data_IF_514670085773
#
_entry.id   IF_514670085773
#
_cell.length_a   1.000
_cell.length_b   1.000
_cell.length_c   1.000
_cell.angle_alpha   90.00
_cell.angle_beta   90.00
_cell.angle_gamma   90.00
#
_symmetry.space_group_name_H-M   'P 1'
#
loop_
_entity.id
_entity.type
_entity.pdbx_description
1 polymer ?
2 branched ?
3 non-polymer ?
4 non-polymer ?
5 water ?
#
# COMPACT_ATOMS: atom_id res chain seq x y z
N UNK A 6 -3.42 -11.99 9.37
CA UNK A 6 -3.55 -13.16 8.44
C UNK A 6 -4.20 -14.34 9.14
N UNK A 7 -4.47 -15.41 8.42
CA UNK A 7 -3.87 -16.70 8.81
C UNK A 7 -3.78 -17.82 7.84
N UNK A 8 -2.72 -17.67 7.10
CA UNK A 8 -1.69 -18.66 7.12
C UNK A 8 -0.73 -17.98 8.11
N UNK A 9 0.03 -18.76 8.89
CA UNK A 9 1.07 -18.14 9.70
C UNK A 9 2.25 -17.75 8.85
N UNK A 10 3.17 -16.96 9.39
CA UNK A 10 4.41 -16.71 8.72
C UNK A 10 5.37 -17.72 9.30
N UNK A 11 5.88 -18.64 8.47
CA UNK A 11 6.75 -19.70 9.00
C UNK A 11 8.22 -19.34 8.86
N UNK A 12 8.99 -19.54 9.93
CA UNK A 12 10.41 -19.20 10.00
C UNK A 12 10.75 -17.86 9.33
N UNK A 13 10.04 -16.80 9.74
CA UNK A 13 10.30 -15.53 9.07
C UNK A 13 11.66 -14.97 9.46
N UNK A 14 12.37 -14.41 8.49
CA UNK A 14 13.66 -13.74 8.71
C UNK A 14 13.45 -12.44 9.50
N UNK A 15 14.39 -12.11 10.38
CA UNK A 15 14.34 -10.85 11.14
C UNK A 15 15.44 -9.91 10.57
N UNK A 16 15.12 -8.62 10.29
CA UNK A 16 13.87 -7.91 10.60
C UNK A 16 12.74 -8.36 9.71
N UNK A 17 11.54 -8.42 10.28
CA UNK A 17 10.36 -8.92 9.59
C UNK A 17 9.29 -7.84 9.56
N UNK A 18 8.54 -7.75 8.47
CA UNK A 18 7.35 -6.94 8.46
C UNK A 18 6.28 -7.65 7.64
N UNK A 19 5.10 -7.81 8.22
CA UNK A 19 4.02 -8.48 7.53
C UNK A 19 2.64 -8.00 7.87
N UNK A 20 1.76 -8.10 6.87
CA UNK A 20 0.37 -7.79 7.02
C UNK A 20 -0.35 -8.66 8.09
N UNK A 21 -1.17 -8.00 8.91
CA UNK A 21 -2.23 -8.64 9.69
C UNK A 21 -3.54 -8.49 8.88
N UNK A 22 -4.06 -9.60 8.36
CA UNK A 22 -5.24 -9.56 7.50
C UNK A 22 -6.49 -9.11 8.25
N UNK A 23 -7.12 -8.04 7.74
CA UNK A 23 -8.27 -7.41 8.37
C UNK A 23 -7.91 -6.45 9.50
N UNK A 24 -6.61 -6.31 9.76
CA UNK A 24 -6.10 -5.56 10.91
C UNK A 24 -6.46 -6.14 12.26
N UNK A 25 -6.07 -5.44 13.33
CA UNK A 25 -6.42 -5.87 14.69
C UNK A 25 -7.93 -5.77 14.91
N UNK A 26 -8.51 -6.82 15.48
CA UNK A 26 -9.92 -6.82 15.83
C UNK A 26 -10.02 -7.41 17.22
N UNK A 27 -11.02 -6.98 17.98
CA UNK A 27 -11.26 -7.53 19.29
C UNK A 27 -11.29 -9.06 19.22
N UNK A 28 -10.51 -9.68 20.11
CA UNK A 28 -10.45 -11.13 20.24
C UNK A 28 -9.32 -11.77 19.47
N UNK A 29 -8.69 -11.04 18.56
CA UNK A 29 -7.60 -11.61 17.74
C UNK A 29 -6.37 -11.95 18.62
N UNK A 30 -5.78 -13.13 18.45
CA UNK A 30 -4.60 -13.52 19.20
C UNK A 30 -3.42 -13.68 18.27
N UNK A 31 -2.33 -12.97 18.56
CA UNK A 31 -1.18 -12.97 17.66
C UNK A 31 -0.05 -13.64 18.41
N UNK A 32 0.45 -14.75 17.87
CA UNK A 32 1.55 -15.45 18.52
C UNK A 32 2.83 -15.17 17.81
N UNK A 33 3.84 -14.84 18.58
CA UNK A 33 5.20 -14.68 18.09
C UNK A 33 6.01 -15.75 18.83
N UNK A 34 6.41 -16.77 18.09
CA UNK A 34 7.13 -17.90 18.67
C UNK A 34 8.55 -17.84 18.15
N UNK A 35 9.50 -17.76 19.05
CA UNK A 35 10.88 -17.78 18.61
C UNK A 35 11.88 -17.96 19.73
N UNK A 36 13.08 -17.41 19.54
CA UNK A 36 14.18 -17.52 20.53
C UNK A 36 14.99 -16.25 20.58
N UNK A 37 15.27 -15.77 21.80
CA UNK A 37 16.17 -14.63 21.94
C UNK A 37 17.57 -15.10 21.57
N UNK A 38 18.22 -14.36 20.66
CA UNK A 38 19.59 -14.67 20.27
C UNK A 38 20.55 -14.65 21.47
N UNK A 39 21.58 -15.50 21.38
CA UNK A 39 22.57 -15.59 22.43
C UNK A 39 23.62 -14.49 22.35
N UNK A 40 23.74 -13.85 21.19
CA UNK A 40 24.74 -12.79 21.00
C UNK A 40 24.51 -11.51 21.84
N UNK A 41 25.10 -10.38 21.42
CA UNK A 41 25.32 -9.27 22.35
C UNK A 41 24.86 -7.83 22.06
N UNK A 42 23.83 -7.53 21.24
CA UNK A 42 22.59 -8.27 21.13
C UNK A 42 21.77 -8.01 22.37
N UNK A 43 21.31 -6.78 22.62
CA UNK A 43 20.63 -6.51 23.90
C UNK A 43 19.14 -6.16 23.89
N UNK A 44 18.52 -6.11 22.70
CA UNK A 44 17.11 -5.75 22.62
C UNK A 44 16.43 -6.43 21.45
N UNK A 45 15.12 -6.59 21.55
CA UNK A 45 14.31 -6.93 20.38
C UNK A 45 12.98 -6.22 20.54
N UNK A 46 12.27 -6.06 19.42
CA UNK A 46 10.96 -5.42 19.47
C UNK A 46 9.91 -6.14 18.62
N UNK A 47 8.68 -6.11 19.10
CA UNK A 47 7.50 -6.52 18.31
C UNK A 47 6.68 -5.23 18.23
N UNK A 48 6.34 -4.81 17.01
CA UNK A 48 5.58 -3.58 16.74
C UNK A 48 4.25 -3.88 16.07
N UNK A 49 3.15 -3.39 16.63
CA UNK A 49 1.85 -3.43 15.98
C UNK A 49 1.67 -2.05 15.41
N UNK A 50 1.76 -1.95 14.09
CA UNK A 50 1.85 -0.62 13.47
C UNK A 50 0.93 -0.44 12.26
N UNK A 51 0.89 0.80 11.77
CA UNK A 51 0.09 1.13 10.62
C UNK A 51 1.05 1.37 9.46
N UNK A 52 0.94 0.50 8.46
CA UNK A 52 1.83 0.54 7.32
C UNK A 52 3.26 0.22 7.65
N UNK A 53 4.12 0.52 6.68
CA UNK A 53 5.49 0.04 6.62
C UNK A 53 6.45 0.93 7.41
N UNK A 54 6.11 2.22 7.57
CA UNK A 54 7.13 3.20 7.98
C UNK A 54 7.66 3.04 9.41
N UNK A 55 6.82 2.56 10.32
CA UNK A 55 7.15 2.67 11.74
C UNK A 55 6.92 4.03 12.41
N UNK A 56 6.35 4.99 11.70
CA UNK A 56 6.07 6.28 12.36
C UNK A 56 4.85 6.18 13.26
N UNK A 57 3.99 5.18 12.98
CA UNK A 57 2.77 5.01 13.77
C UNK A 57 2.67 3.59 14.27
N UNK A 58 3.17 3.41 15.48
CA UNK A 58 3.20 2.13 16.15
C UNK A 58 2.21 2.20 17.32
N UNK A 59 1.08 1.52 17.18
CA UNK A 59 0.08 1.51 18.28
C UNK A 59 0.66 0.86 19.54
N UNK A 60 1.51 -0.15 19.34
CA UNK A 60 2.09 -0.89 20.48
C UNK A 60 3.45 -1.42 20.07
N UNK A 61 4.47 -0.84 20.72
CA UNK A 61 5.87 -1.20 20.67
C UNK A 61 6.18 -1.94 21.97
N UNK A 62 6.57 -3.20 21.80
CA UNK A 62 6.82 -4.09 22.91
C UNK A 62 8.29 -4.44 22.78
N UNK A 63 9.11 -4.00 23.76
CA UNK A 63 10.58 -3.89 23.60
C UNK A 63 11.38 -4.44 24.78
N UNK A 64 11.55 -5.78 24.87
CA UNK A 64 12.45 -6.35 25.87
C UNK A 64 13.89 -5.85 25.72
N UNK A 65 14.49 -5.43 26.84
CA UNK A 65 15.86 -4.91 26.83
C UNK A 65 16.68 -5.66 27.88
N UNK A 66 17.77 -6.28 27.46
CA UNK A 66 18.57 -7.08 28.36
C UNK A 66 19.68 -6.16 28.87
N UNK A 67 19.24 -5.16 29.61
CA UNK A 67 20.09 -4.06 30.03
C UNK A 67 19.59 -3.62 31.39
N UNK A 68 20.50 -3.08 32.21
CA UNK A 68 20.17 -2.48 33.51
C UNK A 68 19.28 -3.40 34.35
N UNK A 69 19.60 -4.69 34.32
CA UNK A 69 18.83 -5.70 35.04
C UNK A 69 17.76 -6.44 34.23
N UNK A 70 17.48 -5.95 33.03
CA UNK A 70 16.46 -6.54 32.19
C UNK A 70 15.11 -5.89 32.46
N UNK A 71 14.53 -5.28 31.42
CA UNK A 71 13.19 -4.71 31.52
C UNK A 71 12.53 -4.62 30.16
N UNK A 72 11.20 -4.46 30.15
CA UNK A 72 10.48 -4.32 28.88
C UNK A 72 9.94 -2.89 28.80
N UNK A 73 10.20 -2.21 27.70
CA UNK A 73 9.53 -0.94 27.44
C UNK A 73 8.29 -1.18 26.59
N UNK A 74 7.17 -0.60 27.00
CA UNK A 74 5.95 -0.59 26.21
C UNK A 74 5.66 0.85 25.85
N UNK A 75 5.35 1.14 24.57
CA UNK A 75 5.12 2.52 24.14
C UNK A 75 4.28 2.60 22.85
N UNK A 76 3.93 3.82 22.48
CA UNK A 76 3.20 4.10 21.28
C UNK A 76 3.94 5.23 20.57
N UNK A 77 4.06 5.10 19.25
CA UNK A 77 4.62 6.16 18.41
C UNK A 77 3.50 6.66 17.52
N UNK A 78 3.37 7.97 17.45
CA UNK A 78 2.30 8.62 16.70
C UNK A 78 2.93 9.70 15.85
N UNK A 79 2.71 9.63 14.54
CA UNK A 79 3.40 10.44 13.50
C UNK A 79 4.87 10.71 13.78
N UNK A 80 5.62 9.66 14.12
CA UNK A 80 7.03 9.77 14.41
C UNK A 80 7.42 10.08 15.84
N UNK A 81 6.45 10.34 16.71
CA UNK A 81 6.70 10.77 18.07
C UNK A 81 6.39 9.70 19.14
N UNK A 82 7.40 9.31 19.92
CA UNK A 82 7.20 8.40 21.04
C UNK A 82 6.51 9.08 22.22
N UNK A 83 5.59 8.33 22.84
CA UNK A 83 4.87 8.72 24.05
C UNK A 83 5.67 8.43 25.32
N UNK A 84 5.04 8.56 26.50
CA UNK A 84 5.70 8.15 27.74
C UNK A 84 5.74 6.61 27.88
N UNK A 85 6.90 6.10 28.29
CA UNK A 85 7.12 4.66 28.34
C UNK A 85 6.44 4.05 29.56
N UNK A 86 5.92 2.84 29.39
CA UNK A 86 5.59 1.97 30.51
C UNK A 86 6.70 0.93 30.55
N UNK A 87 7.37 0.80 31.70
CA UNK A 87 8.50 -0.14 31.83
C UNK A 87 8.14 -1.21 32.82
N UNK A 88 8.38 -2.46 32.45
CA UNK A 88 8.06 -3.58 33.33
C UNK A 88 9.35 -4.36 33.66
N UNK A 89 9.59 -4.61 34.95
CA UNK A 89 10.74 -5.42 35.36
C UNK A 89 10.36 -6.92 35.42
N UNK A 90 11.28 -7.75 35.91
CA UNK A 90 11.09 -9.21 36.06
C UNK A 90 10.58 -9.81 34.73
N UNK A 91 11.37 -9.56 33.70
CA UNK A 91 10.98 -9.87 32.36
C UNK A 91 11.18 -11.37 32.09
N UNK A 92 10.19 -12.00 31.43
CA UNK A 92 10.25 -13.43 31.19
C UNK A 92 10.90 -13.76 29.86
N UNK A 93 11.97 -13.04 29.50
CA UNK A 93 12.83 -13.41 28.36
C UNK A 93 14.26 -13.58 28.86
N UNK A 94 14.99 -14.50 28.25
CA UNK A 94 16.44 -14.68 28.51
C UNK A 94 17.18 -14.96 27.24
N UNK A 95 18.40 -14.40 27.14
CA UNK A 95 19.26 -14.65 25.99
C UNK A 95 19.43 -16.16 25.81
N UNK A 96 19.24 -16.62 24.56
CA UNK A 96 19.30 -18.02 24.18
C UNK A 96 18.08 -18.86 24.51
N UNK A 97 17.05 -18.22 25.08
CA UNK A 97 15.89 -18.97 25.53
C UNK A 97 14.71 -18.81 24.59
N UNK A 98 14.07 -19.94 24.20
CA UNK A 98 12.89 -19.92 23.38
C UNK A 98 11.74 -19.24 24.13
N UNK A 99 10.79 -18.68 23.38
CA UNK A 99 9.61 -18.11 24.02
C UNK A 99 8.40 -18.27 23.11
N UNK A 100 7.24 -18.32 23.74
CA UNK A 100 5.99 -18.17 23.05
C UNK A 100 5.33 -16.89 23.60
N UNK A 101 5.33 -15.87 22.76
CA UNK A 101 4.75 -14.62 23.16
C UNK A 101 3.40 -14.45 22.47
N UNK A 102 2.37 -14.17 23.26
CA UNK A 102 1.03 -14.06 22.71
C UNK A 102 0.34 -12.75 23.07
N UNK A 103 -0.20 -12.09 22.05
CA UNK A 103 -0.89 -10.82 22.20
C UNK A 103 -2.35 -11.08 21.97
N UNK A 104 -3.18 -10.75 22.95
CA UNK A 104 -4.63 -10.78 22.80
C UNK A 104 -5.17 -9.35 22.71
N UNK A 105 -5.93 -9.08 21.66
CA UNK A 105 -6.56 -7.77 21.50
C UNK A 105 -7.89 -7.81 22.25
N UNK A 106 -8.03 -6.95 23.25
CA UNK A 106 -9.26 -6.76 23.97
C UNK A 106 -9.72 -5.35 23.67
N UNK A 107 -10.95 -5.02 24.07
CA UNK A 107 -11.53 -3.71 23.84
C UNK A 107 -10.70 -2.62 24.46
N UNK A 108 -10.15 -2.89 25.65
CA UNK A 108 -9.40 -1.86 26.39
C UNK A 108 -7.89 -1.89 26.24
N UNK A 109 -7.34 -3.02 25.83
CA UNK A 109 -5.91 -3.24 25.99
C UNK A 109 -5.41 -4.38 25.14
N UNK A 110 -4.08 -4.47 25.05
CA UNK A 110 -3.41 -5.71 24.67
C UNK A 110 -3.07 -6.45 25.96
N UNK A 111 -3.45 -7.70 26.01
CA UNK A 111 -3.03 -8.57 27.10
C UNK A 111 -1.91 -9.44 26.56
N UNK A 112 -0.74 -9.36 27.21
CA UNK A 112 0.45 -10.03 26.73
C UNK A 112 0.82 -11.18 27.66
N UNK A 113 0.84 -12.39 27.08
CA UNK A 113 1.25 -13.59 27.76
C UNK A 113 2.57 -14.06 27.20
N UNK A 114 3.45 -14.53 28.08
CA UNK A 114 4.73 -15.10 27.69
C UNK A 114 4.82 -16.50 28.32
N UNK A 115 5.06 -17.51 27.49
CA UNK A 115 5.12 -18.89 27.95
C UNK A 115 3.87 -19.30 28.73
N UNK A 116 2.73 -18.75 28.32
CA UNK A 116 1.44 -19.15 28.86
C UNK A 116 1.06 -18.42 30.13
N UNK A 117 1.89 -17.44 30.52
CA UNK A 117 1.70 -16.67 31.76
C UNK A 117 1.54 -15.19 31.46
N UNK A 118 0.44 -14.61 31.96
CA UNK A 118 0.18 -13.17 31.88
C UNK A 118 1.40 -12.35 32.29
N UNK A 119 1.83 -11.47 31.40
CA UNK A 119 2.97 -10.64 31.67
C UNK A 119 2.60 -9.17 31.91
N UNK A 120 1.94 -8.55 30.93
CA UNK A 120 1.56 -7.14 31.02
C UNK A 120 0.28 -6.90 30.24
N UNK A 121 -0.46 -5.87 30.64
CA UNK A 121 -1.57 -5.33 29.86
C UNK A 121 -1.17 -3.95 29.41
N UNK A 122 -1.52 -3.61 28.18
CA UNK A 122 -1.16 -2.30 27.65
C UNK A 122 -2.42 -1.66 27.13
N UNK A 123 -2.87 -0.64 27.83
CA UNK A 123 -4.08 0.04 27.45
C UNK A 123 -3.92 0.84 26.15
N UNK A 124 -4.90 0.68 25.25
CA UNK A 124 -4.86 1.32 23.92
C UNK A 124 -4.72 2.83 24.04
N UNK A 125 -3.72 3.38 23.36
CA UNK A 125 -3.52 4.82 23.33
C UNK A 125 -4.03 5.38 22.01
N UNK A 126 -4.04 4.54 20.98
CA UNK A 126 -4.59 4.90 19.67
C UNK A 126 -5.52 3.74 19.27
N UNK A 127 -6.41 3.97 18.30
CA UNK A 127 -7.33 2.90 17.90
C UNK A 127 -6.59 1.66 17.35
N UNK A 128 -6.90 0.50 17.90
CA UNK A 128 -6.16 -0.69 17.54
C UNK A 128 -6.50 -1.19 16.15
N UNK A 129 -7.65 -0.80 15.62
CA UNK A 129 -8.12 -1.35 14.35
C UNK A 129 -7.32 -0.84 13.18
N UNK A 130 -6.68 0.32 13.39
CA UNK A 130 -5.82 0.94 12.37
C UNK A 130 -4.50 0.22 12.21
N UNK A 131 -4.21 -0.71 13.11
CA UNK A 131 -3.02 -1.54 12.96
C UNK A 131 -3.29 -2.60 11.88
N UNK A 132 -2.46 -2.59 10.85
CA UNK A 132 -2.55 -3.55 9.75
C UNK A 132 -1.28 -4.37 9.49
N UNK A 133 -0.26 -4.20 10.35
CA UNK A 133 1.09 -4.70 10.11
C UNK A 133 1.75 -5.08 11.44
N UNK A 134 2.48 -6.19 11.47
CA UNK A 134 3.33 -6.52 12.61
C UNK A 134 4.77 -6.56 12.14
N UNK A 135 5.67 -5.94 12.89
CA UNK A 135 7.08 -6.03 12.51
C UNK A 135 7.86 -6.44 13.74
N UNK A 136 8.93 -7.18 13.51
CA UNK A 136 9.79 -7.67 14.58
C UNK A 136 11.22 -7.38 14.17
N UNK A 137 12.01 -6.86 15.09
CA UNK A 137 13.42 -6.58 14.80
C UNK A 137 14.26 -6.83 16.05
N UNK A 138 15.58 -6.77 15.89
CA UNK A 138 16.49 -6.94 17.00
C UNK A 138 16.96 -8.35 17.20
N UNK A 139 17.33 -8.66 18.45
CA UNK A 139 18.14 -9.84 18.79
C UNK A 139 17.27 -11.06 19.04
N UNK A 140 16.63 -11.52 17.98
CA UNK A 140 15.64 -12.59 18.09
C UNK A 140 15.63 -13.36 16.76
N UNK A 141 15.37 -14.66 16.83
CA UNK A 141 15.04 -15.44 15.65
C UNK A 141 13.63 -15.98 15.84
N UNK A 142 12.94 -16.18 14.72
CA UNK A 142 11.53 -16.48 14.77
C UNK A 142 11.24 -17.84 14.18
N UNK A 143 10.46 -18.61 14.91
CA UNK A 143 10.00 -19.89 14.39
C UNK A 143 8.71 -19.70 13.62
N UNK A 144 7.78 -18.95 14.21
CA UNK A 144 6.56 -18.56 13.47
C UNK A 144 5.84 -17.37 14.08
N UNK A 145 5.05 -16.71 13.24
CA UNK A 145 4.10 -15.72 13.73
C UNK A 145 2.77 -16.23 13.20
N UNK A 146 1.83 -16.41 14.12
CA UNK A 146 0.52 -16.95 13.77
C UNK A 146 -0.62 -16.19 14.40
N UNK A 147 -1.83 -16.52 13.93
CA UNK A 147 -3.04 -15.75 14.25
C UNK A 147 -4.20 -16.65 14.58
N UNK A 148 -4.85 -16.40 15.70
CA UNK A 148 -6.12 -17.07 15.95
C UNK A 148 -7.22 -16.02 16.15
N UNK B 7 -10.55 -2.20 -24.24
CA UNK B 7 -9.97 -3.54 -24.52
C UNK B 7 -8.65 -3.42 -25.28
N UNK B 8 -8.25 -2.19 -25.57
CA UNK B 8 -7.08 -1.88 -26.41
C UNK B 8 -5.77 -2.45 -25.83
N UNK B 9 -5.11 -3.37 -26.58
CA UNK B 9 -3.90 -4.04 -26.09
C UNK B 9 -2.64 -3.18 -26.11
N UNK B 10 -1.73 -3.42 -25.17
CA UNK B 10 -0.40 -2.83 -25.18
C UNK B 10 0.48 -3.77 -26.01
N UNK B 11 1.05 -3.27 -27.12
CA UNK B 11 1.85 -4.10 -28.04
C UNK B 11 3.35 -3.90 -27.82
N UNK B 12 4.09 -5.01 -27.73
CA UNK B 12 5.53 -4.99 -27.45
C UNK B 12 5.91 -3.97 -26.35
N UNK B 13 5.20 -4.02 -25.20
CA UNK B 13 5.55 -3.05 -24.17
C UNK B 13 6.88 -3.41 -23.52
N UNK B 14 7.73 -2.41 -23.34
CA UNK B 14 9.04 -2.59 -22.72
C UNK B 14 8.88 -2.95 -21.25
N UNK B 15 9.75 -3.84 -20.77
CA UNK B 15 9.80 -4.14 -19.33
C UNK B 15 11.08 -3.58 -18.70
N UNK B 16 10.98 -3.09 -17.45
CA UNK B 16 9.76 -3.01 -16.60
C UNK B 16 8.61 -2.16 -17.19
N UNK B 17 7.39 -2.66 -17.08
CA UNK B 17 6.20 -2.00 -17.64
C UNK B 17 5.15 -1.66 -16.58
N UNK B 18 4.53 -0.48 -16.70
CA UNK B 18 3.29 -0.15 -15.95
C UNK B 18 2.23 0.47 -16.85
N UNK B 19 1.00 0.01 -16.73
CA UNK B 19 -0.06 0.49 -17.59
C UNK B 19 -1.38 0.50 -16.90
N UNK B 20 -2.18 1.51 -17.24
CA UNK B 20 -3.51 1.67 -16.67
C UNK B 20 -4.47 0.61 -17.24
N UNK B 21 -5.27 0.01 -16.37
CA UNK B 21 -6.39 -0.81 -16.78
C UNK B 21 -7.58 0.15 -16.89
N UNK B 22 -8.31 0.08 -18.02
CA UNK B 22 -9.46 0.95 -18.26
C UNK B 22 -10.75 0.47 -17.60
N UNK B 23 -11.37 1.38 -16.85
CA UNK B 23 -12.47 1.07 -15.95
C UNK B 23 -12.02 0.36 -14.67
N UNK B 24 -10.70 0.18 -14.50
CA UNK B 24 -10.15 -0.68 -13.44
C UNK B 24 -10.57 -2.13 -13.65
N UNK B 25 -10.11 -3.03 -12.78
CA UNK B 25 -10.52 -4.43 -12.83
C UNK B 25 -12.03 -4.60 -12.59
N UNK B 26 -12.72 -5.22 -13.55
CA UNK B 26 -14.13 -5.59 -13.38
C UNK B 26 -14.29 -7.10 -13.25
N UNK B 27 -15.47 -7.54 -12.82
CA UNK B 27 -15.76 -8.97 -12.73
C UNK B 27 -16.00 -9.57 -14.13
N UNK B 28 -15.29 -10.67 -14.41
CA UNK B 28 -15.31 -11.33 -15.72
C UNK B 28 -14.27 -10.80 -16.71
N UNK B 29 -13.57 -9.72 -16.32
CA UNK B 29 -12.52 -9.13 -17.16
C UNK B 29 -11.33 -10.09 -17.26
N UNK B 30 -10.87 -10.32 -18.49
CA UNK B 30 -9.72 -11.20 -18.76
C UNK B 30 -8.51 -10.39 -19.21
N UNK B 31 -7.42 -10.45 -18.44
CA UNK B 31 -6.16 -9.81 -18.84
C UNK B 31 -5.13 -10.85 -19.25
N UNK B 32 -4.67 -10.74 -20.49
CA UNK B 32 -3.68 -11.66 -21.03
C UNK B 32 -2.29 -11.00 -21.04
N UNK B 33 -1.31 -11.73 -20.54
CA UNK B 33 0.06 -11.27 -20.59
C UNK B 33 0.87 -12.28 -21.41
N UNK B 34 1.29 -11.85 -22.58
CA UNK B 34 1.92 -12.74 -23.54
C UNK B 34 3.34 -12.29 -23.81
N UNK B 35 4.27 -13.20 -23.57
CA UNK B 35 5.67 -12.90 -23.75
C UNK B 35 6.55 -14.12 -23.71
N UNK B 36 7.85 -13.91 -23.52
CA UNK B 36 8.77 -15.01 -23.38
C UNK B 36 9.69 -14.76 -22.21
N UNK B 37 10.04 -15.83 -21.51
CA UNK B 37 11.00 -15.74 -20.42
C UNK B 37 12.38 -15.63 -21.05
N UNK B 38 13.16 -14.66 -20.58
CA UNK B 38 14.52 -14.47 -21.07
C UNK B 38 15.44 -15.55 -20.52
N UNK B 39 16.46 -15.88 -21.30
CA UNK B 39 17.51 -16.77 -20.84
C UNK B 39 18.85 -16.23 -21.36
N UNK B 40 19.57 -15.40 -20.58
CA UNK B 40 19.20 -14.91 -19.24
C UNK B 40 20.23 -13.80 -18.90
N UNK B 41 19.88 -12.71 -18.21
CA UNK B 41 18.61 -12.40 -17.52
C UNK B 41 18.09 -13.46 -16.55
N UNK B 42 18.47 -13.25 -15.29
CA UNK B 42 18.28 -14.17 -14.17
C UNK B 42 16.98 -14.94 -14.00
N UNK B 43 16.42 -14.89 -12.79
CA UNK B 43 15.54 -15.99 -12.37
C UNK B 43 14.13 -15.63 -11.87
N UNK B 44 13.74 -14.37 -11.93
CA UNK B 44 12.35 -14.00 -11.55
C UNK B 44 11.71 -13.03 -12.52
N UNK B 45 10.41 -13.20 -12.70
CA UNK B 45 9.57 -12.13 -13.25
C UNK B 45 8.24 -12.02 -12.48
N UNK B 46 7.56 -10.90 -12.60
CA UNK B 46 6.37 -10.67 -11.82
C UNK B 46 5.36 -9.90 -12.62
N UNK B 47 4.09 -10.29 -12.47
CA UNK B 47 2.93 -9.53 -12.99
C UNK B 47 2.13 -8.99 -11.81
N UNK B 48 1.91 -7.69 -11.76
CA UNK B 48 1.32 -7.07 -10.59
C UNK B 48 0.04 -6.35 -10.95
N UNK B 49 -1.03 -6.71 -10.23
CA UNK B 49 -2.27 -5.96 -10.29
C UNK B 49 -2.27 -5.03 -9.09
N UNK B 50 -2.22 -3.72 -9.35
CA UNK B 50 -1.94 -2.75 -8.28
C UNK B 50 -2.72 -1.43 -8.37
N UNK B 51 -2.60 -0.61 -7.33
CA UNK B 51 -3.23 0.71 -7.25
C UNK B 51 -2.18 1.80 -7.51
N UNK B 52 -2.23 2.39 -8.70
CA UNK B 52 -1.20 3.35 -9.12
C UNK B 52 0.13 2.68 -9.45
N UNK B 53 1.19 3.47 -9.51
CA UNK B 53 2.45 3.04 -10.10
C UNK B 53 3.58 2.78 -9.07
N UNK B 54 3.32 3.08 -7.80
CA UNK B 54 4.35 2.94 -6.74
C UNK B 54 4.70 1.50 -6.37
N UNK B 55 3.70 0.63 -6.41
CA UNK B 55 3.88 -0.77 -5.98
C UNK B 55 3.74 -0.96 -4.49
N UNK B 56 3.24 0.05 -3.77
CA UNK B 56 3.08 -0.09 -2.32
C UNK B 56 1.76 -0.78 -1.96
N UNK B 57 0.82 -0.75 -2.91
CA UNK B 57 -0.44 -1.47 -2.81
C UNK B 57 -0.70 -2.35 -4.04
N UNK B 58 -0.36 -3.62 -3.89
CA UNK B 58 -0.46 -4.61 -4.96
C UNK B 58 -1.43 -5.68 -4.51
N UNK B 59 -2.62 -5.68 -5.11
CA UNK B 59 -3.66 -6.67 -4.80
C UNK B 59 -3.26 -8.08 -5.15
N UNK B 60 -2.60 -8.22 -6.30
CA UNK B 60 -2.12 -9.52 -6.74
C UNK B 60 -0.73 -9.44 -7.40
N UNK B 61 0.24 -10.08 -6.75
CA UNK B 61 1.63 -10.23 -7.21
C UNK B 61 1.80 -11.70 -7.59
N UNK B 62 2.14 -11.95 -8.85
CA UNK B 62 2.24 -13.29 -9.41
C UNK B 62 3.66 -13.37 -9.90
N UNK B 63 4.43 -14.24 -9.25
CA UNK B 63 5.87 -14.11 -9.32
C UNK B 63 6.54 -15.47 -9.54
N UNK B 64 6.62 -15.92 -10.82
CA UNK B 64 7.45 -17.09 -11.14
C UNK B 64 8.93 -16.92 -10.75
N UNK B 65 9.50 -17.97 -10.16
CA UNK B 65 10.88 -17.98 -9.67
C UNK B 65 11.58 -19.25 -10.17
N UNK B 66 12.56 -19.04 -11.04
CA UNK B 66 13.32 -20.14 -11.63
C UNK B 66 14.44 -20.44 -10.64
N UNK B 67 14.04 -20.89 -9.45
CA UNK B 67 14.94 -21.16 -8.34
C UNK B 67 14.40 -22.37 -7.58
N UNK B 68 15.29 -23.22 -7.09
CA UNK B 68 14.89 -24.33 -6.19
C UNK B 68 13.76 -25.19 -6.80
N UNK B 69 13.98 -25.65 -8.04
CA UNK B 69 13.00 -26.49 -8.72
C UNK B 69 11.97 -25.76 -9.56
N UNK B 70 11.82 -24.46 -9.31
CA UNK B 70 10.83 -23.66 -10.03
C UNK B 70 9.53 -23.57 -9.25
N UNK B 71 9.21 -22.36 -8.79
CA UNK B 71 7.95 -22.15 -8.08
C UNK B 71 7.44 -20.77 -8.37
N UNK B 72 6.14 -20.59 -8.16
CA UNK B 72 5.50 -19.31 -8.33
C UNK B 72 4.97 -18.83 -6.96
N UNK B 73 5.28 -17.58 -6.65
CA UNK B 73 4.75 -16.91 -5.47
C UNK B 73 3.55 -16.08 -5.85
N UNK B 74 2.46 -16.28 -5.13
CA UNK B 74 1.35 -15.35 -5.20
C UNK B 74 1.26 -14.68 -3.83
N UNK B 75 1.11 -13.37 -3.84
CA UNK B 75 0.97 -12.63 -2.59
C UNK B 75 0.27 -11.35 -2.89
N UNK B 76 0.04 -10.56 -1.82
CA UNK B 76 -0.59 -9.27 -1.87
C UNK B 76 0.30 -8.34 -1.02
N UNK B 77 0.50 -7.12 -1.51
CA UNK B 77 1.15 -6.11 -0.70
C UNK B 77 0.12 -5.04 -0.33
N UNK B 78 -0.03 -4.81 0.98
CA UNK B 78 -0.98 -3.86 1.52
C UNK B 78 -0.21 -2.91 2.42
N UNK B 79 -0.26 -1.64 2.07
CA UNK B 79 0.40 -0.57 2.79
C UNK B 79 1.90 -0.79 2.95
N UNK B 80 2.55 -1.27 1.88
CA UNK B 80 3.99 -1.46 1.91
C UNK B 80 4.46 -2.78 2.51
N UNK B 81 3.57 -3.56 3.09
CA UNK B 81 3.97 -4.90 3.56
C UNK B 81 3.29 -6.08 2.84
N UNK B 82 4.05 -7.15 2.69
CA UNK B 82 3.62 -8.42 2.08
C UNK B 82 2.88 -9.27 3.10
N UNK B 83 1.94 -10.08 2.62
CA UNK B 83 1.26 -11.04 3.49
C UNK B 83 1.90 -12.40 3.39
N UNK B 84 1.19 -13.47 3.83
CA UNK B 84 1.80 -14.79 3.74
C UNK B 84 1.83 -15.25 2.27
N UNK B 85 2.94 -15.83 1.85
CA UNK B 85 3.04 -16.33 0.46
C UNK B 85 2.21 -17.59 0.22
N UNK B 86 1.54 -17.63 -0.93
CA UNK B 86 0.96 -18.86 -1.44
C UNK B 86 1.87 -19.30 -2.58
N UNK B 87 2.55 -20.43 -2.38
CA UNK B 87 3.50 -20.96 -3.36
C UNK B 87 2.98 -22.20 -4.09
N UNK B 88 3.30 -22.29 -5.38
CA UNK B 88 2.83 -23.38 -6.22
C UNK B 88 3.95 -23.84 -7.12
N UNK B 89 4.19 -25.14 -7.14
CA UNK B 89 5.21 -25.72 -8.03
C UNK B 89 4.55 -26.26 -9.30
N UNK B 90 5.20 -27.23 -9.96
CA UNK B 90 4.88 -27.64 -11.34
C UNK B 90 4.77 -26.36 -12.17
N UNK B 91 5.83 -25.55 -12.12
CA UNK B 91 5.83 -24.27 -12.80
C UNK B 91 5.65 -24.43 -14.31
N UNK B 92 4.65 -23.72 -14.86
CA UNK B 92 4.36 -23.78 -16.28
C UNK B 92 5.11 -22.70 -17.07
N UNK B 93 6.33 -22.39 -16.66
CA UNK B 93 7.17 -21.44 -17.38
C UNK B 93 8.53 -22.08 -17.52
N UNK B 94 9.26 -21.64 -18.56
CA UNK B 94 10.61 -22.13 -18.83
C UNK B 94 11.46 -21.01 -19.44
N UNK B 95 12.71 -20.91 -18.98
CA UNK B 95 13.69 -19.99 -19.53
C UNK B 95 13.74 -20.06 -21.06
N UNK B 96 13.72 -18.89 -21.70
CA UNK B 96 13.77 -18.76 -23.15
C UNK B 96 12.52 -19.16 -23.90
N UNK B 97 11.42 -19.41 -23.19
CA UNK B 97 10.21 -19.94 -23.82
C UNK B 97 8.97 -19.03 -23.74
N UNK B 98 8.15 -19.04 -24.81
CA UNK B 98 6.91 -18.26 -24.87
C UNK B 98 5.79 -18.76 -23.94
N UNK B 99 5.05 -17.82 -23.37
CA UNK B 99 3.93 -18.15 -22.51
C UNK B 99 2.76 -17.26 -22.83
N UNK B 100 1.55 -17.79 -22.70
CA UNK B 100 0.35 -16.98 -22.71
C UNK B 100 -0.29 -17.09 -21.34
N UNK B 101 -0.20 -16.00 -20.58
CA UNK B 101 -0.66 -15.97 -19.21
C UNK B 101 -1.96 -15.17 -19.24
N UNK B 102 -3.05 -15.80 -18.83
CA UNK B 102 -4.34 -15.12 -18.78
C UNK B 102 -4.92 -15.05 -17.37
N UNK B 103 -5.42 -13.86 -16.99
CA UNK B 103 -5.98 -13.63 -15.66
C UNK B 103 -7.47 -13.29 -15.75
N UNK B 104 -8.30 -14.20 -15.24
CA UNK B 104 -9.74 -13.94 -15.11
C UNK B 104 -10.13 -13.41 -13.71
N UNK B 105 -10.61 -12.17 -13.65
CA UNK B 105 -11.11 -11.61 -12.39
C UNK B 105 -12.50 -12.19 -12.11
N UNK B 106 -12.60 -12.90 -10.98
CA UNK B 106 -13.86 -13.49 -10.50
C UNK B 106 -14.27 -12.87 -9.15
N UNK B 107 -15.48 -13.16 -8.71
CA UNK B 107 -16.05 -12.58 -7.48
C UNK B 107 -15.14 -12.82 -6.26
N UNK B 108 -14.83 -14.08 -6.01
CA UNK B 108 -14.01 -14.44 -4.86
C UNK B 108 -12.50 -14.56 -5.17
N UNK B 109 -12.12 -14.56 -6.46
CA UNK B 109 -10.73 -14.85 -6.81
C UNK B 109 -10.23 -14.36 -8.19
N UNK B 110 -8.93 -14.55 -8.41
CA UNK B 110 -8.31 -14.50 -9.73
C UNK B 110 -8.18 -15.92 -10.22
N UNK B 111 -8.60 -16.15 -11.45
CA UNK B 111 -8.39 -17.41 -12.14
C UNK B 111 -7.20 -17.21 -13.09
N UNK B 112 -6.15 -17.99 -12.89
CA UNK B 112 -4.92 -17.81 -13.67
C UNK B 112 -4.69 -19.05 -14.55
N UNK B 113 -4.74 -18.83 -15.87
CA UNK B 113 -4.40 -19.83 -16.87
C UNK B 113 -2.99 -19.57 -17.41
N UNK B 114 -2.22 -20.63 -17.59
CA UNK B 114 -0.98 -20.55 -18.35
C UNK B 114 -1.12 -21.45 -19.57
N UNK B 115 -0.91 -20.88 -20.76
CA UNK B 115 -0.95 -21.67 -21.97
C UNK B 115 -2.24 -22.50 -22.09
N UNK B 116 -3.35 -21.87 -21.73
CA UNK B 116 -4.70 -22.42 -21.93
C UNK B 116 -5.20 -23.31 -20.80
N UNK B 117 -4.33 -23.55 -19.83
CA UNK B 117 -4.59 -24.43 -18.70
C UNK B 117 -4.69 -23.63 -17.40
N UNK B 118 -5.68 -23.96 -16.58
CA UNK B 118 -5.75 -23.45 -15.22
C UNK B 118 -4.48 -23.82 -14.44
N UNK B 119 -3.81 -22.79 -13.91
CA UNK B 119 -2.65 -23.00 -13.05
C UNK B 119 -2.95 -22.68 -11.56
N UNK B 120 -3.55 -21.53 -11.26
CA UNK B 120 -3.86 -21.19 -9.88
C UNK B 120 -5.13 -20.33 -9.74
N UNK B 121 -5.73 -20.42 -8.56
CA UNK B 121 -6.77 -19.49 -8.16
C UNK B 121 -6.19 -18.70 -6.98
N UNK B 122 -6.45 -17.41 -6.94
CA UNK B 122 -5.94 -16.61 -5.83
C UNK B 122 -7.07 -15.76 -5.30
N UNK B 123 -7.43 -16.04 -4.05
CA UNK B 123 -8.53 -15.34 -3.41
C UNK B 123 -8.18 -13.90 -3.13
N UNK B 124 -9.11 -13.02 -3.49
CA UNK B 124 -8.99 -11.60 -3.21
C UNK B 124 -8.76 -11.39 -1.72
N UNK B 125 -7.72 -10.62 -1.42
CA UNK B 125 -7.33 -10.31 -0.06
C UNK B 125 -7.68 -8.87 0.15
N UNK B 126 -7.79 -8.15 -0.96
CA UNK B 126 -8.25 -6.77 -1.00
C UNK B 126 -9.28 -6.64 -2.13
N UNK B 127 -10.16 -5.62 -2.06
CA UNK B 127 -11.14 -5.46 -3.15
C UNK B 127 -10.58 -4.92 -4.49
N UNK B 128 -11.21 -5.36 -5.58
CA UNK B 128 -11.16 -4.68 -6.89
C UNK B 128 -12.49 -3.89 -7.05
N UNK B 129 -12.51 -2.78 -7.80
CA UNK B 129 -11.41 -2.30 -8.63
C UNK B 129 -10.72 -1.08 -8.05
N UNK B 130 -10.11 -1.25 -6.88
CA UNK B 130 -9.13 -0.29 -6.38
C UNK B 130 -7.91 -0.33 -7.31
N UNK B 131 -7.74 -1.45 -7.99
CA UNK B 131 -6.62 -1.72 -8.88
C UNK B 131 -6.78 -1.02 -10.23
N UNK B 132 -5.93 -0.04 -10.49
CA UNK B 132 -6.02 0.75 -11.72
C UNK B 132 -4.85 0.51 -12.69
N UNK B 133 -4.10 -0.56 -12.45
CA UNK B 133 -2.78 -0.69 -13.04
C UNK B 133 -2.32 -2.14 -13.08
N UNK B 134 -1.72 -2.50 -14.21
CA UNK B 134 -0.94 -3.73 -14.31
C UNK B 134 0.53 -3.36 -14.51
N UNK B 135 1.40 -4.07 -13.81
CA UNK B 135 2.83 -3.83 -13.94
C UNK B 135 3.55 -5.15 -14.11
N UNK B 136 4.59 -5.13 -14.93
CA UNK B 136 5.40 -6.30 -15.16
C UNK B 136 6.88 -5.96 -15.05
N UNK B 137 7.66 -6.83 -14.43
CA UNK B 137 9.09 -6.60 -14.28
C UNK B 137 9.80 -7.94 -14.23
N UNK B 138 11.11 -7.91 -14.38
CA UNK B 138 11.93 -9.09 -14.25
C UNK B 138 12.44 -9.61 -15.58
N UNK B 139 12.70 -10.91 -15.61
CA UNK B 139 13.36 -11.53 -16.74
C UNK B 139 12.42 -12.02 -17.83
N UNK B 140 11.60 -11.09 -18.32
CA UNK B 140 10.70 -11.33 -19.43
C UNK B 140 10.83 -10.26 -20.52
N UNK B 141 10.55 -10.67 -21.75
CA UNK B 141 10.22 -9.74 -22.82
C UNK B 141 8.75 -9.98 -23.13
N UNK B 142 8.02 -8.93 -23.44
CA UNK B 142 6.60 -9.03 -23.65
C UNK B 142 6.20 -8.82 -25.12
N UNK B 143 5.24 -9.61 -25.59
CA UNK B 143 4.70 -9.52 -26.94
C UNK B 143 3.48 -8.59 -26.92
N UNK B 144 2.56 -8.84 -26.00
CA UNK B 144 1.45 -7.92 -25.73
C UNK B 144 0.82 -8.11 -24.34
N UNK B 145 0.14 -7.08 -23.87
CA UNK B 145 -0.79 -7.20 -22.78
C UNK B 145 -2.17 -6.85 -23.31
N UNK B 146 -3.10 -7.78 -23.24
CA UNK B 146 -4.39 -7.57 -23.87
C UNK B 146 -5.58 -7.82 -22.95
N UNK B 147 -6.70 -7.18 -23.27
CA UNK B 147 -7.90 -7.20 -22.45
C UNK B 147 -9.13 -7.66 -23.23
N UNK B 148 -9.98 -8.44 -22.58
CA UNK B 148 -11.32 -8.77 -23.10
C UNK B 148 -12.33 -8.78 -21.95
N UNK C 7 7.11 29.95 -11.84
CA UNK C 7 7.31 28.69 -12.59
C UNK C 7 6.52 28.66 -13.90
N UNK C 8 7.15 28.20 -14.97
CA UNK C 8 6.48 27.99 -16.26
C UNK C 8 5.49 26.83 -16.18
N UNK C 9 4.39 26.88 -16.97
CA UNK C 9 3.38 25.82 -16.87
C UNK C 9 3.81 24.51 -17.50
N UNK C 10 3.16 23.43 -17.05
CA UNK C 10 3.29 22.14 -17.67
C UNK C 10 2.27 22.16 -18.78
N UNK C 11 2.75 22.25 -20.02
CA UNK C 11 1.85 22.34 -21.16
C UNK C 11 1.50 20.96 -21.67
N UNK C 12 0.19 20.73 -21.83
CA UNK C 12 -0.35 19.47 -22.36
C UNK C 12 0.16 18.19 -21.67
N UNK C 13 0.16 18.19 -20.32
CA UNK C 13 0.80 17.04 -19.67
C UNK C 13 -0.04 15.79 -19.74
N UNK C 14 0.60 14.67 -20.05
CA UNK C 14 -0.06 13.38 -20.14
C UNK C 14 -0.48 12.86 -18.76
N UNK C 15 -1.67 12.30 -18.67
CA UNK C 15 -2.20 11.70 -17.42
C UNK C 15 -2.00 10.16 -17.48
N UNK C 16 -1.50 9.53 -16.37
CA UNK C 16 -1.11 10.14 -15.08
C UNK C 16 0.13 11.02 -15.15
N UNK C 17 0.09 12.11 -14.40
CA UNK C 17 1.15 13.12 -14.41
C UNK C 17 1.69 13.32 -13.02
N UNK C 18 3.00 13.48 -12.90
CA UNK C 18 3.59 14.03 -11.66
C UNK C 18 4.68 15.02 -12.02
N UNK C 19 4.69 16.16 -11.31
CA UNK C 19 5.70 17.17 -11.54
C UNK C 19 5.97 17.98 -10.30
N UNK C 20 7.20 18.47 -10.24
CA UNK C 20 7.66 19.37 -9.21
C UNK C 20 6.88 20.69 -9.20
N UNK C 21 6.65 21.20 -8.00
CA UNK C 21 6.26 22.57 -7.75
C UNK C 21 7.52 23.28 -7.26
N UNK C 22 8.04 24.18 -8.10
CA UNK C 22 9.27 24.91 -7.79
C UNK C 22 9.07 25.75 -6.55
N UNK C 23 9.96 25.58 -5.57
CA UNK C 23 9.85 26.32 -4.31
C UNK C 23 8.90 25.66 -3.32
N UNK C 24 8.12 24.71 -3.80
CA UNK C 24 7.10 24.04 -2.96
C UNK C 24 5.90 24.94 -2.73
N UNK C 25 4.88 24.44 -2.03
CA UNK C 25 3.73 25.30 -1.71
C UNK C 25 4.12 26.43 -0.76
N UNK C 26 3.63 27.63 -1.05
CA UNK C 26 3.87 28.79 -0.21
C UNK C 26 2.55 29.58 -0.16
N UNK C 27 2.33 30.32 0.93
CA UNK C 27 1.11 31.11 1.10
C UNK C 27 0.93 32.05 -0.10
N UNK C 28 -0.27 32.04 -0.66
CA UNK C 28 -0.56 32.91 -1.80
C UNK C 28 -0.39 32.25 -3.15
N UNK C 29 0.29 31.10 -3.21
CA UNK C 29 0.46 30.35 -4.47
C UNK C 29 -0.85 29.90 -5.06
N UNK C 30 -1.01 30.09 -6.37
CA UNK C 30 -2.23 29.64 -7.05
C UNK C 30 -1.86 28.62 -8.12
N UNK C 31 -2.41 27.42 -8.01
CA UNK C 31 -2.10 26.33 -8.92
C UNK C 31 -3.38 26.03 -9.69
N UNK C 32 -3.29 26.16 -11.00
CA UNK C 32 -4.43 25.91 -11.85
C UNK C 32 -4.25 24.57 -12.52
N UNK C 33 -5.30 23.77 -12.50
CA UNK C 33 -5.39 22.55 -13.27
C UNK C 33 -6.49 22.73 -14.32
N UNK C 34 -6.09 22.85 -15.57
CA UNK C 34 -7.03 23.07 -16.63
C UNK C 34 -7.04 21.85 -17.54
N UNK C 35 -8.21 21.22 -17.66
CA UNK C 35 -8.35 20.04 -18.52
C UNK C 35 -9.79 19.75 -18.84
N UNK C 36 -10.08 18.48 -19.11
CA UNK C 36 -11.39 18.00 -19.49
C UNK C 36 -11.62 16.61 -18.90
N UNK C 37 -12.78 16.39 -18.30
CA UNK C 37 -13.10 15.06 -17.80
C UNK C 37 -13.36 14.16 -19.03
N UNK C 38 -12.99 12.89 -18.95
CA UNK C 38 -13.17 11.98 -20.07
C UNK C 38 -14.63 11.48 -20.13
N UNK C 39 -15.09 11.18 -21.35
CA UNK C 39 -16.48 10.73 -21.58
C UNK C 39 -16.69 9.28 -21.17
N UNK C 40 -15.79 8.41 -21.63
CA UNK C 40 -15.71 7.03 -21.13
C UNK C 40 -14.27 6.71 -20.72
N UNK C 41 -14.13 5.88 -19.68
CA UNK C 41 -12.82 5.39 -19.21
C UNK C 41 -12.85 5.06 -17.73
N UNK C 42 -13.59 5.87 -16.98
CA UNK C 42 -13.80 5.66 -15.57
C UNK C 42 -14.70 6.71 -14.96
N UNK C 43 -14.77 6.69 -13.63
CA UNK C 43 -15.71 7.50 -12.91
C UNK C 43 -15.02 8.38 -11.85
N UNK C 44 -13.68 8.49 -11.92
CA UNK C 44 -12.89 9.22 -10.91
C UNK C 44 -11.68 9.89 -11.54
N UNK C 45 -11.30 11.03 -10.95
CA UNK C 45 -9.98 11.60 -11.20
C UNK C 45 -9.47 12.25 -9.90
N UNK C 46 -8.16 12.37 -9.77
CA UNK C 46 -7.58 12.96 -8.54
C UNK C 46 -6.52 14.01 -8.87
N UNK C 47 -6.49 15.07 -8.07
CA UNK C 47 -5.38 15.97 -8.04
C UNK C 47 -4.77 15.83 -6.65
N UNK C 48 -3.45 15.64 -6.61
CA UNK C 48 -2.73 15.36 -5.37
C UNK C 48 -1.63 16.38 -5.14
N UNK C 49 -1.65 16.99 -3.97
CA UNK C 49 -0.55 17.85 -3.56
C UNK C 49 0.25 17.04 -2.57
N UNK C 50 1.44 16.64 -2.96
CA UNK C 50 2.15 15.63 -2.19
C UNK C 50 3.63 15.94 -1.99
N UNK C 51 4.26 15.16 -1.13
CA UNK C 51 5.69 15.22 -0.90
C UNK C 51 6.38 14.11 -1.69
N UNK C 52 7.19 14.50 -2.67
CA UNK C 52 7.84 13.52 -3.55
C UNK C 52 6.90 12.79 -4.48
N UNK C 53 7.41 11.72 -5.10
CA UNK C 53 6.69 11.04 -6.18
C UNK C 53 6.05 9.71 -5.78
N UNK C 54 6.35 9.25 -4.58
CA UNK C 54 5.85 7.97 -4.07
C UNK C 54 4.34 7.87 -3.93
N UNK C 55 3.69 8.96 -3.51
CA UNK C 55 2.25 8.96 -3.24
C UNK C 55 1.90 8.60 -1.80
N UNK C 56 2.89 8.32 -0.97
CA UNK C 56 2.66 7.92 0.43
C UNK C 56 2.18 9.09 1.31
N UNK C 57 2.57 10.29 0.90
CA UNK C 57 2.37 11.47 1.72
C UNK C 57 1.76 12.52 0.80
N UNK C 58 0.44 12.58 0.87
CA UNK C 58 -0.34 13.48 0.05
C UNK C 58 -1.05 14.41 1.05
N UNK C 59 -0.68 15.68 1.02
CA UNK C 59 -1.23 16.64 1.96
C UNK C 59 -2.70 16.91 1.64
N UNK C 60 -3.02 16.91 0.34
CA UNK C 60 -4.36 17.23 -0.10
C UNK C 60 -4.62 16.41 -1.37
N UNK C 61 -5.55 15.45 -1.23
CA UNK C 61 -6.01 14.56 -2.29
C UNK C 61 -7.38 15.12 -2.64
N UNK C 62 -7.57 15.58 -3.88
CA UNK C 62 -8.85 16.20 -4.29
C UNK C 62 -9.43 15.26 -5.36
N UNK C 63 -10.54 14.60 -5.05
CA UNK C 63 -10.94 13.37 -5.76
C UNK C 63 -12.42 13.35 -6.18
N UNK C 64 -12.75 14.01 -7.30
CA UNK C 64 -14.13 13.90 -7.80
C UNK C 64 -14.48 12.50 -8.29
N UNK C 65 -15.67 12.05 -7.91
CA UNK C 65 -16.15 10.71 -8.25
C UNK C 65 -17.54 10.83 -8.83
N UNK C 66 -17.71 10.35 -10.06
CA UNK C 66 -18.99 10.37 -10.75
C UNK C 66 -19.78 9.11 -10.39
N UNK C 67 -20.04 8.97 -9.11
CA UNK C 67 -20.65 7.78 -8.54
C UNK C 67 -21.63 8.24 -7.49
N UNK C 68 -22.73 7.51 -7.33
CA UNK C 68 -23.74 7.81 -6.29
C UNK C 68 -24.26 9.27 -6.34
N UNK C 69 -24.43 9.78 -7.55
CA UNK C 69 -24.97 11.10 -7.80
C UNK C 69 -23.91 12.18 -7.99
N UNK C 70 -22.65 11.81 -7.82
CA UNK C 70 -21.53 12.76 -7.92
C UNK C 70 -21.16 13.36 -6.56
N UNK C 71 -19.89 13.23 -6.19
CA UNK C 71 -19.35 13.82 -4.97
C UNK C 71 -17.83 13.93 -5.09
N UNK C 72 -17.22 14.76 -4.24
CA UNK C 72 -15.77 14.95 -4.30
C UNK C 72 -15.23 14.57 -2.94
N UNK C 73 -14.18 13.74 -2.92
CA UNK C 73 -13.55 13.36 -1.66
C UNK C 73 -12.30 14.20 -1.49
N UNK C 74 -12.15 14.77 -0.29
CA UNK C 74 -10.94 15.51 0.11
C UNK C 74 -10.32 14.76 1.28
N UNK C 75 -9.05 14.48 1.18
CA UNK C 75 -8.38 13.68 2.20
C UNK C 75 -6.88 13.94 2.18
N UNK C 76 -6.19 13.42 3.21
CA UNK C 76 -4.75 13.51 3.38
C UNK C 76 -4.25 12.07 3.58
N UNK C 77 -3.16 11.72 2.90
CA UNK C 77 -2.47 10.44 3.07
C UNK C 77 -1.18 10.72 3.85
N UNK C 78 -0.93 9.98 4.94
CA UNK C 78 0.30 10.20 5.72
C UNK C 78 0.92 8.86 5.96
N UNK C 79 2.18 8.69 5.56
CA UNK C 79 2.91 7.43 5.61
C UNK C 79 2.11 6.27 5.02
N UNK C 80 1.41 6.56 3.91
CA UNK C 80 0.61 5.56 3.20
C UNK C 80 -0.81 5.35 3.70
N UNK C 81 -1.17 6.03 4.78
CA UNK C 81 -2.48 5.90 5.41
C UNK C 81 -3.40 7.09 5.17
N UNK C 82 -4.63 6.79 4.76
CA UNK C 82 -5.67 7.82 4.57
C UNK C 82 -6.29 8.25 5.89
N UNK C 83 -6.61 9.54 6.01
CA UNK C 83 -7.36 10.05 7.17
C UNK C 83 -8.86 10.00 6.95
N UNK C 84 -9.61 10.77 7.76
CA UNK C 84 -11.06 10.89 7.54
C UNK C 84 -11.40 11.65 6.26
N UNK C 85 -12.38 11.15 5.51
CA UNK C 85 -12.77 11.78 4.26
C UNK C 85 -13.70 12.94 4.54
N UNK C 86 -13.44 14.07 3.88
CA UNK C 86 -14.43 15.13 3.78
C UNK C 86 -15.04 14.98 2.41
N UNK C 87 -16.37 14.90 2.38
CA UNK C 87 -17.04 14.70 1.10
C UNK C 87 -17.93 15.89 0.82
N UNK C 88 -17.83 16.41 -0.40
CA UNK C 88 -18.76 17.43 -0.85
C UNK C 88 -19.60 16.90 -1.99
N UNK C 89 -20.91 17.10 -1.89
CA UNK C 89 -21.83 16.76 -2.96
C UNK C 89 -21.99 17.99 -3.86
N UNK C 90 -22.96 17.94 -4.76
CA UNK C 90 -23.10 18.98 -5.79
C UNK C 90 -21.82 19.14 -6.59
N UNK C 91 -21.37 17.99 -7.08
CA UNK C 91 -20.34 17.86 -8.10
C UNK C 91 -20.36 19.02 -9.13
N UNK C 92 -19.26 19.81 -9.17
CA UNK C 92 -19.10 20.89 -10.15
C UNK C 92 -18.47 20.44 -11.47
N UNK C 93 -18.29 19.13 -11.65
CA UNK C 93 -17.69 18.56 -12.84
C UNK C 93 -18.73 17.71 -13.58
N UNK C 94 -18.53 17.55 -14.88
CA UNK C 94 -19.34 16.65 -15.71
C UNK C 94 -18.47 15.90 -16.71
N UNK C 95 -18.76 14.61 -16.87
CA UNK C 95 -18.08 13.81 -17.88
C UNK C 95 -18.32 14.46 -19.23
N UNK C 96 -17.23 14.78 -19.93
CA UNK C 96 -17.31 15.37 -21.26
C UNK C 96 -17.07 16.87 -21.33
N UNK C 97 -17.09 17.56 -20.19
CA UNK C 97 -16.91 19.01 -20.13
C UNK C 97 -15.55 19.43 -19.58
N UNK C 98 -14.95 20.47 -20.22
CA UNK C 98 -13.72 21.11 -19.77
C UNK C 98 -13.91 21.74 -18.39
N UNK C 99 -12.82 21.95 -17.68
CA UNK C 99 -12.89 22.57 -16.37
C UNK C 99 -11.64 23.36 -16.15
N UNK C 100 -11.75 24.36 -15.28
CA UNK C 100 -10.62 25.10 -14.81
C UNK C 100 -10.69 24.99 -13.30
N UNK C 101 -9.74 24.26 -12.74
CA UNK C 101 -9.67 24.02 -11.31
C UNK C 101 -8.51 24.87 -10.81
N UNK C 102 -8.77 25.71 -9.81
CA UNK C 102 -7.74 26.58 -9.25
C UNK C 102 -7.66 26.42 -7.73
N UNK C 103 -6.45 26.13 -7.23
CA UNK C 103 -6.18 25.93 -5.79
C UNK C 103 -5.37 27.12 -5.30
N UNK C 104 -5.90 27.82 -4.31
CA UNK C 104 -5.17 28.91 -3.68
C UNK C 104 -4.67 28.41 -2.33
N UNK C 105 -3.35 28.49 -2.12
CA UNK C 105 -2.75 28.16 -0.83
C UNK C 105 -2.91 29.36 0.10
N UNK C 106 -3.62 29.11 1.20
CA UNK C 106 -3.79 30.08 2.27
C UNK C 106 -3.13 29.55 3.55
N UNK C 107 -2.94 30.42 4.56
CA UNK C 107 -2.32 29.98 5.81
C UNK C 107 -3.09 28.82 6.44
N UNK C 108 -4.42 28.87 6.38
CA UNK C 108 -5.26 27.87 7.08
C UNK C 108 -5.75 26.73 6.23
N UNK C 109 -5.84 26.94 4.92
CA UNK C 109 -6.49 25.98 4.04
C UNK C 109 -6.06 26.09 2.58
N UNK C 110 -6.45 25.11 1.77
CA UNK C 110 -6.51 25.30 0.32
C UNK C 110 -7.90 25.82 -0.01
N UNK C 111 -7.97 26.89 -0.80
CA UNK C 111 -9.22 27.43 -1.29
C UNK C 111 -9.36 26.93 -2.73
N UNK C 112 -10.43 26.21 -3.01
CA UNK C 112 -10.59 25.53 -4.31
C UNK C 112 -11.71 26.17 -5.12
N UNK C 113 -11.35 26.75 -6.26
CA UNK C 113 -12.32 27.30 -7.19
C UNK C 113 -12.48 26.38 -8.40
N UNK C 114 -13.72 26.17 -8.81
CA UNK C 114 -14.05 25.42 -10.03
C UNK C 114 -14.78 26.36 -11.00
N UNK C 115 -14.16 26.58 -12.15
CA UNK C 115 -14.71 27.44 -13.19
C UNK C 115 -15.00 28.84 -12.66
N UNK C 116 -14.05 29.35 -11.87
CA UNK C 116 -14.15 30.70 -11.28
C UNK C 116 -15.02 30.85 -10.06
N UNK C 117 -15.54 29.74 -9.53
CA UNK C 117 -16.52 29.76 -8.44
C UNK C 117 -15.99 28.91 -7.27
N UNK C 118 -15.99 29.48 -6.07
CA UNK C 118 -15.56 28.75 -4.85
C UNK C 118 -16.32 27.43 -4.67
N UNK C 119 -15.58 26.32 -4.68
CA UNK C 119 -16.21 25.02 -4.45
C UNK C 119 -16.00 24.50 -3.03
N UNK C 120 -14.76 24.49 -2.56
CA UNK C 120 -14.51 23.96 -1.21
C UNK C 120 -13.25 24.58 -0.62
N UNK C 121 -13.16 24.57 0.70
CA UNK C 121 -11.92 24.88 1.39
C UNK C 121 -11.49 23.66 2.12
N UNK C 122 -10.20 23.40 2.12
CA UNK C 122 -9.68 22.24 2.79
C UNK C 122 -8.61 22.67 3.75
N UNK C 123 -8.91 22.58 5.04
CA UNK C 123 -7.97 23.02 6.08
C UNK C 123 -6.77 22.10 6.22
N UNK C 124 -5.57 22.67 6.33
CA UNK C 124 -4.35 21.86 6.30
C UNK C 124 -4.30 20.89 7.48
N UNK C 125 -3.95 19.63 7.20
CA UNK C 125 -3.77 18.62 8.22
C UNK C 125 -2.31 18.32 8.40
N UNK C 126 -1.51 18.63 7.38
CA UNK C 126 -0.07 18.53 7.47
C UNK C 126 0.50 19.86 6.94
N UNK C 127 1.76 20.19 7.29
CA UNK C 127 2.36 21.47 6.82
C UNK C 127 2.38 21.54 5.31
N UNK C 128 1.84 22.61 4.75
CA UNK C 128 1.73 22.65 3.31
C UNK C 128 3.06 22.91 2.61
N UNK C 129 4.01 23.55 3.32
CA UNK C 129 5.30 23.86 2.72
C UNK C 129 6.09 22.61 2.34
N UNK C 130 5.75 21.47 2.94
CA UNK C 130 6.43 20.19 2.62
C UNK C 130 5.92 19.56 1.33
N UNK C 131 4.91 20.17 0.72
CA UNK C 131 4.44 19.73 -0.59
C UNK C 131 5.35 20.31 -1.67
N UNK C 132 5.95 19.44 -2.47
CA UNK C 132 6.81 19.89 -3.57
C UNK C 132 6.40 19.30 -4.92
N UNK C 133 5.29 18.55 -4.93
CA UNK C 133 4.84 17.82 -6.11
C UNK C 133 3.33 17.86 -6.34
N UNK C 134 2.91 18.01 -7.59
CA UNK C 134 1.49 17.85 -7.96
C UNK C 134 1.34 16.62 -8.85
N UNK C 135 0.39 15.77 -8.50
CA UNK C 135 0.08 14.60 -9.28
C UNK C 135 -1.37 14.61 -9.74
N UNK C 136 -1.59 14.17 -10.97
CA UNK C 136 -2.93 14.05 -11.51
C UNK C 136 -3.10 12.66 -12.11
N UNK C 137 -4.19 11.98 -11.78
CA UNK C 137 -4.47 10.68 -12.36
C UNK C 137 -5.96 10.49 -12.55
N UNK C 138 -6.30 9.46 -13.34
CA UNK C 138 -7.68 9.09 -13.56
C UNK C 138 -8.26 9.52 -14.88
N UNK C 139 -9.57 9.71 -14.87
CA UNK C 139 -10.37 9.93 -16.07
C UNK C 139 -10.41 11.38 -16.48
N UNK C 140 -9.26 11.90 -16.85
CA UNK C 140 -9.15 13.30 -17.18
C UNK C 140 -8.03 13.43 -18.19
N UNK C 141 -8.15 14.43 -19.08
CA UNK C 141 -7.08 14.86 -19.95
C UNK C 141 -6.81 16.30 -19.58
N UNK C 142 -5.54 16.69 -19.64
CA UNK C 142 -5.14 18.02 -19.18
C UNK C 142 -4.66 18.95 -20.29
N UNK C 143 -5.09 20.21 -20.23
CA UNK C 143 -4.61 21.27 -21.12
C UNK C 143 -3.32 21.87 -20.60
N UNK C 144 -3.31 22.20 -19.30
CA UNK C 144 -2.12 22.72 -18.60
C UNK C 144 -2.28 22.69 -17.10
N UNK C 145 -1.13 22.67 -16.45
CA UNK C 145 -1.03 22.97 -15.02
C UNK C 145 -0.13 24.19 -14.91
N UNK C 146 -0.67 25.27 -14.35
CA UNK C 146 0.01 26.54 -14.31
C UNK C 146 0.08 27.12 -12.89
N UNK C 147 0.96 28.10 -12.72
CA UNK C 147 1.28 28.67 -11.41
C UNK C 147 1.22 30.19 -11.46
N UNK C 148 0.71 30.77 -10.37
CA UNK C 148 0.53 32.22 -10.14
C UNK C 148 -0.47 32.98 -11.01
#
# INVERSE_FOLDING_TARGET
MAFSGSQAPYLSPAVPFSGTIQGGLQDGLQITVNGTVLSSSGTRFAVNFQTGFSGNDIAFHFNPRFEDGGYVVCNTRQNGSWGPEERKTHMPFQKGMPFDLCFLVQSSDFKVMVNGILFVQYFHRVPFHRVDTISVNGSVQLSYISFQ
MAFSGSQAPYLSPAVPFSGTIQGGLQDGLQITVNGTVLSSSGTRFAVNFQTGFSGNDIAFHFNPRFEDGGYVVCNTRQNGSWGPEERKTHMPFQKGMPFDLCFLVQSSDFKVMVNGILFVQYFHRVPFHRVDTISVNGSVQLSYISFQ
MAFSGSQAPYLSPAVPFSGTIQGGLQDGLQITVNGTVLSSSGTRFAVNFQTGFSGNDIAFHFNPRFEDGGYVVCNTRQNGSWGPEERKTHMPFQKGMPFDLCFLVQSSDFKVMVNGILFVQYFHRVPFHRVDTISVNGSVQLSYISFQ
#
